data_IF_424333314569
#
_entry.id   IF_424333314569
#
_cell.length_a   1.000
_cell.length_b   1.000
_cell.length_c   1.000
_cell.angle_alpha   90.00
_cell.angle_beta   90.00
_cell.angle_gamma   90.00
#
_symmetry.space_group_name_H-M   'P 1'
#
loop_
_entity.id
_entity.type
_entity.pdbx_description
1 polymer ?
#
# COMPACT_ATOMS: atom_id res chain seq x y z
N UNK A 1 16.05 -5.17 7.53
CA UNK A 1 16.08 -5.52 8.42
C UNK A 1 14.44 -5.81 8.95
N UNK A 2 14.26 -6.99 9.95
CA UNK A 2 13.06 -7.37 10.53
C UNK A 2 13.89 -7.09 11.94
N UNK A 3 13.23 -5.56 12.07
CA UNK A 3 13.17 -5.48 13.53
C UNK A 3 12.67 -6.16 14.40
N UNK A 4 13.05 -7.13 15.86
CA UNK A 4 12.29 -8.04 16.23
C UNK A 4 11.37 -7.13 16.85
N UNK A 5 10.39 -7.66 16.74
CA UNK A 5 9.36 -7.29 17.76
C UNK A 5 9.25 -7.57 19.10
N UNK A 6 9.89 -6.76 19.92
CA UNK A 6 10.19 -6.96 21.03
C UNK A 6 9.17 -8.30 22.05
N UNK A 7 10.73 -9.53 21.83
CA UNK A 7 9.69 -10.34 23.07
C UNK A 7 9.76 -9.79 24.10
N UNK A 8 8.20 -9.92 24.17
CA UNK A 8 7.99 -10.03 25.27
C UNK A 8 8.93 -10.88 26.15
N UNK A 9 9.77 -11.18 27.16
CA UNK A 9 10.21 -11.71 28.06
C UNK A 9 9.30 -12.53 28.84
N UNK A 10 9.07 -14.00 28.03
CA UNK A 10 8.04 -14.83 28.47
C UNK A 10 8.09 -15.27 29.69
N UNK A 11 6.83 -15.10 30.96
CA UNK A 11 6.91 -16.33 32.08
C UNK A 11 7.46 -17.62 31.23
N UNK A 12 8.42 -17.83 32.07
CA UNK A 12 8.94 -19.56 31.84
C UNK A 12 8.45 -20.26 31.76
N UNK A 13 6.87 -20.18 31.78
CA UNK A 13 5.91 -21.03 32.18
C UNK A 13 4.87 -20.72 31.03
N UNK A 14 4.24 -21.40 29.88
CA UNK A 14 3.48 -21.17 28.92
C UNK A 14 3.65 -22.00 27.80
N UNK A 15 3.06 -21.90 26.14
CA UNK A 15 3.65 -22.68 24.76
C UNK A 15 3.91 -21.33 24.15
N UNK A 16 5.03 -21.61 23.70
CA UNK A 16 5.90 -20.60 22.50
C UNK A 16 5.40 -21.26 21.00
N UNK A 17 4.76 -20.01 20.16
CA UNK A 17 4.21 -20.12 19.34
C UNK A 17 5.45 -19.44 18.55
N UNK A 18 5.96 -20.48 17.25
CA UNK A 18 7.69 -20.16 16.56
C UNK A 18 6.83 -20.29 15.05
N UNK A 19 7.20 -19.77 13.98
CA UNK A 19 7.48 -20.06 12.61
C UNK A 19 8.81 -21.30 13.01
N UNK A 20 8.84 -22.41 11.90
CA UNK A 20 10.18 -23.18 11.95
C UNK A 20 11.35 -21.92 11.61
N UNK A 21 11.00 -21.39 10.91
CA UNK A 21 12.03 -19.61 10.76
C UNK A 21 12.67 -19.30 12.35
N UNK A 22 11.50 -18.78 12.62
CA UNK A 22 11.83 -18.54 14.13
C UNK A 22 12.52 -19.64 15.19
N UNK A 23 12.41 -20.89 15.12
CA UNK A 23 12.65 -21.66 16.02
C UNK A 23 14.27 -21.96 16.20
N UNK A 24 15.16 -21.53 15.07
CA UNK A 24 16.41 -21.62 14.47
C UNK A 24 17.23 -21.17 15.57
N UNK A 25 18.04 -22.11 16.11
CA UNK A 25 18.99 -21.77 17.73
C UNK A 25 18.05 -21.74 18.69
N UNK A 26 17.08 -21.94 18.88
CA UNK A 26 16.34 -22.52 20.00
C UNK A 26 16.15 -24.13 20.24
N UNK A 27 15.91 -24.64 21.73
CA UNK A 27 15.67 -25.62 21.98
C UNK A 27 14.22 -26.04 22.98
N UNK A 28 13.62 -27.11 22.85
CA UNK A 28 12.59 -27.13 23.32
C UNK A 28 12.25 -28.92 23.79
N UNK A 29 12.40 -29.00 25.56
CA UNK A 29 11.87 -30.28 25.36
C UNK A 29 10.69 -31.30 24.80
N UNK A 30 9.52 -30.64 24.54
CA UNK A 30 8.43 -30.68 23.81
C UNK A 30 8.16 -29.74 22.43
N UNK A 31 7.95 -30.45 21.13
CA UNK A 31 8.05 -29.83 19.84
C UNK A 31 7.13 -30.53 19.69
N UNK A 32 5.68 -29.43 19.20
CA UNK A 32 4.64 -29.65 18.42
C UNK A 32 4.82 -29.19 16.74
N UNK A 33 4.79 -29.86 15.88
CA UNK A 33 5.13 -29.63 14.76
C UNK A 33 3.91 -29.40 13.93
N UNK A 34 2.76 -28.43 13.83
CA UNK A 34 1.39 -28.78 13.01
C UNK A 34 1.36 -28.48 11.60
N UNK A 35 0.62 -28.96 10.83
CA UNK A 35 0.00 -28.48 9.62
C UNK A 35 1.37 -28.73 8.53
N UNK A 36 2.08 -30.43 8.95
CA UNK A 36 2.79 -31.17 8.06
C UNK A 36 2.58 -31.65 6.67
N UNK A 37 1.57 -30.89 6.04
CA UNK A 37 0.83 -30.94 4.58
C UNK A 37 1.61 -30.65 3.69
N UNK A 38 1.65 -31.42 2.34
CA UNK A 38 1.99 -31.13 1.29
C UNK A 38 1.71 -29.51 0.40
N UNK A 39 1.04 -29.22 0.97
CA UNK A 39 0.16 -27.63 0.45
C UNK A 39 1.11 -26.78 1.30
N UNK A 40 1.53 -26.68 2.81
CA UNK A 40 1.94 -25.81 3.59
C UNK A 40 3.62 -26.00 3.03
N UNK A 41 4.03 -26.89 3.16
CA UNK A 41 5.72 -27.25 2.81
C UNK A 41 5.83 -27.21 1.44
N UNK A 42 5.22 -28.02 0.48
CA UNK A 42 5.81 -27.88 -1.25
C UNK A 42 5.41 -26.79 -2.19
N UNK A 43 4.87 -26.06 -1.51
CA UNK A 43 4.35 -25.04 -2.25
C UNK A 43 5.46 -23.81 -2.26
N UNK A 44 6.02 -23.42 -3.35
CA UNK A 44 6.56 -21.96 -3.79
C UNK A 44 5.72 -20.68 -3.04
N UNK A 45 5.65 -19.88 -1.98
CA UNK A 45 5.24 -18.99 -1.60
C UNK A 45 5.57 -17.88 -2.32
N UNK A 46 4.48 -17.42 -3.02
CA UNK A 46 4.80 -16.20 -3.73
C UNK A 46 5.22 -15.29 -2.95
N UNK A 47 6.46 -14.79 -2.94
CA UNK A 47 6.57 -13.36 -1.55
C UNK A 47 5.67 -12.75 -1.63
N UNK A 48 5.13 -12.87 -0.57
CA UNK A 48 4.22 -11.78 0.25
C UNK A 48 4.77 -10.28 0.07
N UNK A 49 4.18 -9.46 -0.42
CA UNK A 49 4.46 -7.87 -0.84
C UNK A 49 5.68 -7.37 0.45
N UNK A 50 6.57 -7.89 0.46
CA UNK A 50 7.54 -7.54 1.59
C UNK A 50 8.77 -6.91 0.18
N UNK A 51 9.77 -5.75 1.15
CA UNK A 51 10.38 -5.33 0.20
C UNK A 51 11.51 -5.90 -0.35
N UNK A 52 11.49 -6.07 -1.70
CA UNK A 52 12.58 -6.53 -2.63
C UNK A 52 13.83 -6.31 -2.63
N UNK A 53 14.86 -6.08 -2.21
CA UNK A 53 16.45 -6.07 -2.65
C UNK A 53 16.90 -5.44 -3.71
N UNK A 54 17.02 -5.09 -4.44
CA UNK A 54 17.55 -4.55 -5.83
C UNK A 54 18.16 -5.96 -6.03
N UNK A 55 18.10 -6.53 -7.49
CA UNK A 55 19.23 -7.25 -7.72
C UNK A 55 20.24 -7.09 -8.32
N UNK A 56 20.66 -6.16 -8.34
CA UNK A 56 21.82 -5.24 -8.56
C UNK A 56 23.17 -5.44 -7.13
N UNK A 57 22.44 -5.98 -6.03
CA UNK A 57 23.06 -6.32 -5.00
C UNK A 57 23.71 -7.33 -4.89
N UNK A 58 22.83 -8.29 -5.49
CA UNK A 58 23.04 -10.25 -5.52
C UNK A 58 23.18 -10.74 -6.53
N UNK A 59 24.25 -11.84 -7.28
CA UNK A 59 24.54 -12.36 -8.57
C UNK A 59 23.37 -13.39 -8.46
N UNK A 60 22.16 -13.53 -9.47
CA UNK A 60 20.96 -14.33 -8.92
C UNK A 60 21.40 -15.37 -10.05
N UNK A 61 22.53 -16.32 -9.58
CA UNK A 61 22.73 -17.61 -10.18
C UNK A 61 22.39 -18.46 -9.49
N UNK A 62 21.48 -18.90 -9.03
CA UNK A 62 21.18 -19.85 -8.60
C UNK A 62 19.52 -19.90 -8.33
N UNK A 63 18.58 -20.21 -9.29
CA UNK A 63 17.09 -20.22 -9.48
C UNK A 63 16.93 -21.66 -10.01
N UNK A 64 16.03 -22.46 -9.00
CA UNK A 64 15.57 -23.35 -9.66
C UNK A 64 15.91 -24.73 -8.88
N UNK A 65 16.97 -25.23 -8.86
CA UNK A 65 17.01 -26.88 -8.32
C UNK A 65 17.10 -26.86 -6.26
N UNK A 66 17.24 -25.28 -6.09
CA UNK A 66 17.31 -25.39 -4.53
C UNK A 66 16.26 -25.11 -3.70
N UNK A 67 14.58 -24.93 -4.07
CA UNK A 67 13.43 -24.18 -3.39
C UNK A 67 13.20 -25.82 -2.72
N UNK A 68 12.83 -27.02 -3.02
CA UNK A 68 12.57 -28.04 -2.18
C UNK A 68 14.24 -28.41 -1.18
N UNK A 69 15.15 -28.70 -1.85
CA UNK A 69 16.21 -28.33 -0.63
C UNK A 69 16.62 -27.96 0.54
N UNK A 70 16.54 -26.29 0.34
CA UNK A 70 16.08 -25.24 1.53
C UNK A 70 14.70 -25.84 2.26
N UNK A 71 13.55 -26.11 2.07
CA UNK A 71 12.31 -26.54 2.43
C UNK A 71 12.56 -27.93 3.18
N UNK A 72 13.25 -28.64 2.51
CA UNK A 72 13.89 -29.92 3.52
C UNK A 72 14.93 -29.49 5.16
N UNK A 73 15.57 -28.74 4.09
CA UNK A 73 16.72 -28.37 5.42
C UNK A 73 15.63 -27.66 6.50
N UNK A 74 14.60 -26.53 6.19
CA UNK A 74 13.82 -26.17 7.00
C UNK A 74 12.75 -27.00 8.09
N UNK A 75 12.64 -28.18 7.60
CA UNK A 75 12.27 -29.05 7.91
C UNK A 75 12.61 -29.50 8.90
N UNK A 76 14.13 -30.41 8.52
CA UNK A 76 15.29 -30.68 9.33
C UNK A 76 15.23 -29.75 10.91
N UNK A 77 15.45 -28.42 10.39
CA UNK A 77 16.10 -27.65 11.40
C UNK A 77 14.60 -27.71 12.46
N UNK A 78 13.34 -27.62 11.88
CA UNK A 78 11.84 -27.72 13.16
C UNK A 78 12.05 -28.78 13.80
N UNK A 79 12.50 -30.05 13.40
CA UNK A 79 12.06 -31.10 13.69
C UNK A 79 13.12 -31.48 14.78
N UNK A 80 14.77 -30.79 14.70
CA UNK A 80 15.23 -31.11 15.67
C UNK A 80 16.04 -30.09 16.76
N UNK A 81 14.87 -28.86 16.73
CA UNK A 81 14.36 -28.41 17.91
C UNK A 81 13.78 -29.13 19.30
N UNK A 82 13.49 -30.75 19.10
CA UNK A 82 12.92 -31.01 19.89
C UNK A 82 14.20 -31.93 20.94
N UNK A 83 14.61 -32.01 21.89
CA UNK A 83 15.27 -32.20 23.02
C UNK A 83 14.25 -33.88 23.34
N UNK A 84 13.28 -33.96 23.53
CA UNK A 84 13.27 -35.15 23.98
C UNK A 84 11.64 -35.57 23.86
N UNK A 85 10.98 -34.77 23.15
CA UNK A 85 9.17 -35.57 22.72
C UNK A 85 9.09 -34.59 21.46
N UNK A 86 8.53 -35.08 20.17
CA UNK A 86 8.61 -34.63 19.27
C UNK A 86 7.23 -35.05 18.71
N UNK A 87 6.25 -34.30 18.20
CA UNK A 87 4.88 -34.38 17.46
C UNK A 87 4.36 -34.14 16.22
N UNK A 88 4.52 -34.80 15.26
CA UNK A 88 4.18 -34.10 13.60
C UNK A 88 2.73 -34.56 13.44
N UNK A 89 1.92 -33.38 13.06
CA UNK A 89 0.49 -33.60 12.90
C UNK A 89 0.11 -32.89 11.35
N UNK A 90 -0.54 -33.28 10.52
CA UNK A 90 -1.56 -33.19 9.98
C UNK A 90 -2.81 -33.46 9.28
N UNK A 91 -3.39 -32.22 8.78
CA UNK A 91 -4.89 -31.98 8.65
C UNK A 91 -5.38 -33.20 7.42
N UNK A 92 -6.50 -34.20 7.81
CA UNK A 92 -6.74 -34.99 6.26
C UNK A 92 -7.32 -34.29 5.26
N UNK A 93 -8.47 -33.23 5.95
CA UNK A 93 -8.92 -32.56 5.24
C UNK A 93 -8.90 -31.16 5.44
N UNK A 94 -8.98 -29.99 4.80
CA UNK A 94 -9.57 -28.59 4.68
C UNK A 94 -10.81 -28.41 5.01
N UNK A 95 -10.91 -26.98 5.39
CA UNK A 95 -12.32 -26.52 6.00
C UNK A 95 -13.48 -26.90 4.83
N UNK A 96 -13.51 -27.05 3.21
CA UNK A 96 -13.68 -27.23 2.40
C UNK A 96 -14.06 -28.24 1.95
N UNK A 97 -13.62 -29.28 2.86
CA UNK A 97 -13.80 -30.70 2.27
C UNK A 97 -12.92 -31.04 1.47
N UNK A 98 -11.71 -30.79 1.28
CA UNK A 98 -10.56 -31.24 0.10
C UNK A 98 -9.74 -31.54 0.73
N UNK A 99 -9.35 -33.13 0.30
CA UNK A 99 -8.33 -34.28 0.92
C UNK A 99 -7.01 -33.25 0.50
N UNK A 100 -6.32 -33.36 1.92
CA UNK A 100 -4.72 -33.03 1.72
C UNK A 100 -4.07 -33.97 2.37
N UNK A 101 -2.85 -34.01 1.46
CA UNK A 101 -1.58 -34.89 1.44
C UNK A 101 -0.58 -34.54 2.48
N UNK A 102 -0.07 -35.68 2.95
CA UNK A 102 1.11 -35.03 4.03
C UNK A 102 2.31 -34.73 2.96
N UNK A 103 3.40 -33.56 3.75
CA UNK A 103 4.68 -33.74 3.32
C UNK A 103 5.43 -34.62 2.50
N UNK A 104 5.84 -34.63 1.80
CA UNK A 104 7.10 -35.61 1.28
C UNK A 104 8.24 -35.71 2.46
N UNK A 105 8.61 -34.75 3.25
CA UNK A 105 9.65 -34.67 3.75
C UNK A 105 9.15 -35.68 5.22
N UNK A 106 7.55 -35.69 5.62
CA UNK A 106 6.58 -36.39 6.60
C UNK A 106 6.66 -37.68 6.32
N UNK A 107 6.11 -38.15 4.58
CA UNK A 107 6.28 -39.28 4.18
C UNK A 107 7.48 -40.28 4.13
N UNK A 108 8.46 -39.41 3.65
CA UNK A 108 10.12 -40.05 3.88
C UNK A 108 10.54 -40.54 5.17
N UNK A 109 10.18 -39.96 6.17
CA UNK A 109 10.38 -40.08 7.72
C UNK A 109 9.78 -41.41 8.10
N UNK A 110 8.50 -41.60 7.75
CA UNK A 110 7.49 -42.53 8.04
C UNK A 110 7.74 -43.67 7.08
N UNK A 111 8.22 -43.67 6.09
CA UNK A 111 8.54 -44.81 5.51
C UNK A 111 9.85 -45.73 5.83
N UNK A 112 10.58 -45.05 6.36
CA UNK A 112 11.89 -45.56 6.16
C UNK A 112 12.41 -45.72 7.96
N UNK A 113 11.51 -45.04 9.25
CA UNK A 113 11.39 -45.25 10.15
C UNK A 113 10.05 -45.95 11.21
N UNK A 114 9.13 -46.33 10.46
CA UNK A 114 7.76 -46.89 10.41
C UNK A 114 7.29 -46.69 12.38
N UNK A 115 7.14 -44.76 11.93
CA UNK A 115 6.66 -44.18 13.14
C UNK A 115 4.73 -44.34 13.57
N UNK A 116 4.51 -44.87 14.62
CA UNK A 116 3.81 -44.70 15.53
C UNK A 116 2.88 -43.36 14.60
N UNK A 117 1.52 -43.87 13.89
CA UNK A 117 0.70 -43.25 13.37
C UNK A 117 -0.82 -43.25 14.44
N UNK A 118 -0.95 -41.90 14.89
CA UNK A 118 -2.22 -42.13 15.45
C UNK A 118 -3.05 -40.86 15.22
N UNK A 119 -4.75 -41.36 14.32
CA UNK A 119 -5.36 -40.83 13.72
C UNK A 119 -6.80 -40.11 14.85
N UNK A 120 -6.54 -38.83 14.96
CA UNK A 120 -6.99 -38.41 16.28
C UNK A 120 -8.61 -37.60 15.26
N UNK A 121 -9.51 -38.12 15.94
CA UNK A 121 -10.94 -38.01 15.61
C UNK A 121 -11.73 -36.78 16.78
N UNK A 122 -11.77 -35.38 16.17
CA UNK A 122 -12.77 -34.68 17.16
C UNK A 122 -14.01 -34.66 17.02
N UNK A 123 -14.85 -34.75 18.11
CA UNK A 123 -16.27 -35.19 18.68
C UNK A 123 -16.76 -33.34 17.65
N UNK A 124 -18.00 -33.33 17.47
CA UNK A 124 -19.04 -32.23 17.36
C UNK A 124 -18.73 -30.74 18.36
N UNK A 125 -18.60 -31.57 19.49
CA UNK A 125 -18.91 -30.35 20.76
C UNK A 125 -17.28 -29.67 20.42
N UNK A 126 -16.58 -30.70 20.22
CA UNK A 126 -14.99 -29.63 20.25
C UNK A 126 -14.85 -28.72 18.86
N UNK A 127 -15.47 -29.37 18.09
CA UNK A 127 -15.31 -28.33 16.55
C UNK A 127 -16.62 -27.25 16.36
N UNK A 128 -17.51 -27.69 17.52
CA UNK A 128 -18.21 -26.13 17.45
C UNK A 128 -17.66 -25.43 18.33
N UNK A 129 -16.79 -25.88 19.29
CA UNK A 129 -16.58 -24.69 20.38
C UNK A 129 -14.98 -24.30 19.64
N UNK A 130 -14.28 -24.62 18.81
CA UNK A 130 -13.27 -23.87 18.29
C UNK A 130 -14.03 -23.25 16.97
N UNK A 131 -15.26 -23.53 16.44
CA UNK A 131 -15.87 -22.72 15.45
C UNK A 131 -15.72 -21.26 16.13
N UNK A 132 -16.37 -21.56 17.59
CA UNK A 132 -17.04 -20.61 17.96
C UNK A 132 -15.49 -19.22 18.46
N UNK A 133 -15.09 -19.93 18.42
CA UNK A 133 -13.49 -18.97 19.01
C UNK A 133 -13.18 -17.98 17.49
N UNK A 134 -13.74 -18.38 16.25
CA UNK A 134 -14.01 -17.68 15.36
C UNK A 134 -15.00 -16.34 15.27
N UNK A 135 -16.00 -16.53 16.05
CA UNK A 135 -16.88 -15.40 16.05
C UNK A 135 -16.94 -14.42 17.23
N UNK A 136 -15.35 -15.04 18.34
CA UNK A 136 -14.92 -13.65 19.26
C UNK A 136 -14.34 -12.63 18.28
N UNK A 137 -14.72 -11.61 18.93
CA UNK A 137 -14.28 -10.37 18.31
C UNK A 137 -12.93 -10.19 19.14
N UNK A 138 -11.80 -10.56 18.15
CA UNK A 138 -10.79 -10.33 18.75
C UNK A 138 -10.62 -8.82 18.88
N UNK A 139 -10.67 -8.09 20.01
CA UNK A 139 -10.44 -7.31 20.34
C UNK A 139 -8.56 -6.59 19.62
N UNK A 140 -8.76 -5.12 18.06
CA UNK A 140 -7.55 -5.39 17.98
C UNK A 140 -6.60 -4.71 18.87
N UNK A 141 -5.58 -5.52 19.17
CA UNK A 141 -4.63 -5.26 19.71
C UNK A 141 -4.01 -3.66 20.09
N UNK A 142 -4.08 -3.75 21.36
CA UNK A 142 -3.44 -2.45 21.98
C UNK A 142 -2.26 -1.97 21.20
N UNK A 143 -2.29 -1.16 20.19
CA UNK A 143 -0.64 -0.61 19.97
C UNK A 143 0.40 0.10 21.31
N UNK A 144 1.22 -0.04 21.41
CA UNK A 144 2.30 1.03 22.40
C UNK A 144 2.14 2.26 21.80
N UNK A 145 1.26 2.74 23.06
CA UNK A 145 1.12 4.65 22.63
C UNK A 145 2.77 5.30 23.02
N UNK A 146 3.16 6.18 21.93
CA UNK A 146 4.14 6.89 22.15
C UNK A 146 4.62 7.85 23.23
N UNK A 147 5.26 8.35 24.12
CA UNK A 147 4.80 9.40 24.97
C UNK A 147 3.85 10.92 24.43
N UNK A 148 3.18 10.83 25.25
CA UNK A 148 2.19 12.13 25.34
C UNK A 148 2.47 13.25 25.08
N UNK A 149 3.63 13.51 25.57
CA UNK A 149 4.41 14.51 25.23
C UNK A 149 5.04 15.15 23.80
N UNK A 150 5.65 13.49 23.18
CA UNK A 150 5.74 13.26 21.81
C UNK A 150 4.70 13.77 20.48
N UNK A 151 3.45 13.03 20.95
CA UNK A 151 2.33 13.00 20.54
C UNK A 151 2.14 14.58 20.03
N UNK A 152 1.77 15.31 21.21
CA UNK A 152 1.57 16.51 21.51
C UNK A 152 1.99 17.51 20.62
N UNK A 153 3.58 17.56 20.51
CA UNK A 153 4.33 18.44 19.61
C UNK A 153 3.78 18.16 18.22
N UNK A 154 3.75 16.45 18.29
CA UNK A 154 3.66 16.07 16.33
C UNK A 154 2.16 17.09 15.95
N UNK A 155 1.41 16.88 16.92
CA UNK A 155 -0.48 17.25 16.61
C UNK A 155 -0.24 19.14 16.23
N UNK A 156 0.59 19.53 17.38
CA UNK A 156 0.75 21.20 17.30
C UNK A 156 1.17 21.54 15.60
N UNK A 157 1.95 21.05 15.24
CA UNK A 157 2.81 21.16 13.70
C UNK A 157 2.21 20.27 12.96
N UNK A 158 1.18 19.85 12.85
CA UNK A 158 0.35 18.98 12.04
C UNK A 158 -0.74 19.89 11.73
N UNK A 159 -0.36 19.80 9.84
CA UNK A 159 -1.41 20.48 9.02
C UNK A 159 -2.16 19.41 8.04
N UNK A 160 -3.41 19.54 7.72
CA UNK A 160 -3.86 18.29 7.01
C UNK A 160 -3.74 18.55 5.95
N UNK A 161 -3.79 17.78 5.18
CA UNK A 161 -3.89 17.13 3.37
C UNK A 161 -4.50 16.17 3.34
N UNK A 162 -4.90 15.86 1.88
CA UNK A 162 -5.82 14.84 1.08
C UNK A 162 -5.18 13.56 1.65
N UNK A 163 -4.23 13.31 1.68
CA UNK A 163 -3.65 11.56 1.63
C UNK A 163 -3.72 11.57 3.69
N UNK A 164 -3.63 12.28 4.17
CA UNK A 164 -3.93 12.47 5.69
C UNK A 164 -5.09 12.03 5.90
N UNK A 165 -6.36 13.09 5.46
CA UNK A 165 -7.73 12.89 5.41
C UNK A 165 -7.66 11.53 4.87
N UNK A 166 -7.82 11.43 4.07
CA UNK A 166 -8.09 10.14 3.21
C UNK A 166 -7.67 8.54 3.94
N UNK A 167 -6.19 8.94 4.69
CA UNK A 167 -5.83 7.77 4.90
C UNK A 167 -6.45 7.61 6.70
N UNK A 168 -6.80 8.66 7.45
CA UNK A 168 -7.79 8.74 8.32
C UNK A 168 -9.06 8.27 8.05
N UNK A 169 -9.61 8.34 7.41
CA UNK A 169 -10.98 7.88 7.08
C UNK A 169 -10.96 6.67 6.48
N UNK A 170 -10.02 6.15 5.90
CA UNK A 170 -9.78 4.43 5.63
C UNK A 170 -9.59 3.57 7.05
N UNK A 171 -8.26 3.94 7.73
CA UNK A 171 -8.01 3.65 8.92
C UNK A 171 -7.44 4.52 9.63
N UNK A 172 -7.69 4.77 10.87
CA UNK A 172 -7.07 5.76 12.40
C UNK A 172 -5.68 5.66 11.93
N UNK A 173 -5.28 4.21 12.05
CA UNK A 173 -3.87 3.69 12.70
C UNK A 173 -3.15 3.95 11.49
N UNK A 174 -3.73 3.55 10.48
CA UNK A 174 -3.02 4.32 9.11
C UNK A 174 -2.40 5.58 8.89
N UNK A 175 -3.05 6.31 9.30
CA UNK A 175 -2.98 7.78 9.45
C UNK A 175 -2.37 7.86 10.52
N UNK A 176 -2.37 7.16 11.65
CA UNK A 176 -0.60 7.47 12.74
C UNK A 176 0.50 7.32 12.27
N UNK A 177 0.29 6.09 11.86
CA UNK A 177 1.99 5.56 11.12
C UNK A 177 2.90 6.46 10.01
N UNK A 178 1.47 6.77 8.85
CA UNK A 178 2.06 7.56 7.76
C UNK A 178 2.14 8.94 7.73
N UNK A 179 1.24 8.91 8.31
CA UNK A 179 0.91 10.82 8.06
C UNK A 179 1.33 11.86 9.81
N UNK A 180 1.28 10.76 10.64
CA UNK A 180 1.41 11.63 12.18
C UNK A 180 3.33 11.17 12.29
N UNK A 181 3.55 9.90 12.19
CA UNK A 181 4.98 9.56 13.27
C UNK A 181 5.83 9.64 11.54
N UNK A 182 5.07 9.14 10.38
CA UNK A 182 5.36 9.05 9.50
C UNK A 182 6.86 8.28 9.05
N UNK A 183 6.49 6.55 9.56
CA UNK A 183 7.23 5.91 9.34
C UNK A 183 8.22 5.56 8.16
N UNK A 184 9.01 5.65 7.84
CA UNK A 184 9.63 5.63 6.10
C UNK A 184 9.15 3.93 5.85
N UNK A 185 8.65 4.42 4.79
CA UNK A 185 7.96 3.09 3.94
C UNK A 185 8.84 3.04 3.32
N UNK A 186 9.33 2.03 2.06
CA UNK A 186 10.43 1.59 0.91
C UNK A 186 9.49 1.94 -0.55
N UNK A 187 9.40 3.13 -1.33
CA UNK A 187 8.58 3.16 -2.51
C UNK A 187 9.10 1.53 -3.25
N UNK A 188 7.97 1.58 -3.71
CA UNK A 188 7.53 0.19 -4.30
C UNK A 188 7.17 0.40 -5.85
N UNK A 189 7.71 -0.70 -6.99
CA UNK A 189 7.72 -0.73 -8.39
C UNK A 189 6.21 0.16 -8.61
N UNK A 190 5.42 0.39 -8.46
CA UNK A 190 4.10 1.00 -8.80
C UNK A 190 4.31 2.66 -8.33
N UNK A 191 4.43 3.04 -7.26
CA UNK A 191 5.02 4.35 -6.64
C UNK A 191 6.31 5.33 -7.19
N UNK A 192 7.23 4.36 -7.84
CA UNK A 192 8.33 4.80 -8.37
C UNK A 192 8.08 4.69 -9.61
N UNK A 193 7.13 3.68 -10.39
CA UNK A 193 6.69 4.11 -11.76
C UNK A 193 5.72 5.19 -12.11
N UNK A 194 4.90 5.50 -10.87
CA UNK A 194 3.62 6.78 -11.23
C UNK A 194 4.99 8.09 -10.80
N UNK A 195 5.88 7.88 -10.19
CA UNK A 195 6.29 9.29 -9.91
C UNK A 195 7.12 9.35 -11.16
N UNK A 196 7.54 8.80 -11.92
CA UNK A 196 8.52 8.70 -13.32
C UNK A 196 7.53 9.46 -14.24
N UNK A 197 6.46 9.39 -14.47
CA UNK A 197 5.22 10.05 -15.38
C UNK A 197 5.35 11.32 -14.34
N UNK A 198 4.81 11.49 -13.03
CA UNK A 198 4.56 12.60 -13.00
C UNK A 198 5.95 13.67 -13.23
N UNK A 199 7.23 13.01 -13.17
CA UNK A 199 8.64 14.20 -13.43
C UNK A 199 8.43 14.62 -14.47
N UNK A 200 8.34 13.29 -15.72
CA UNK A 200 8.59 13.99 -16.85
C UNK A 200 7.35 15.03 -17.42
N UNK A 201 6.29 14.58 -17.00
CA UNK A 201 5.48 15.47 -17.22
C UNK A 201 5.43 17.48 -16.41
N UNK A 202 5.75 17.21 -15.64
CA UNK A 202 6.53 18.46 -15.06
C UNK A 202 7.51 18.72 -15.52
N UNK A 203 8.91 18.39 -16.19
CA UNK A 203 9.80 18.87 -16.79
C UNK A 203 9.42 19.57 -18.27
N UNK A 204 8.39 18.52 -18.70
CA UNK A 204 7.72 19.31 -19.94
C UNK A 204 6.78 20.50 -19.99
N UNK A 205 6.48 21.19 -18.99
CA UNK A 205 5.48 21.75 -19.01
C UNK A 205 6.46 22.96 -18.19
N UNK A 206 7.78 22.76 -17.36
CA UNK A 206 8.78 23.56 -16.73
C UNK A 206 9.50 23.96 -18.40
N UNK A 207 10.06 23.22 -19.06
CA UNK A 207 10.68 23.86 -19.96
C UNK A 207 9.83 24.34 -21.15
N UNK A 208 8.62 24.66 -21.03
CA UNK A 208 7.35 24.74 -22.04
C UNK A 208 7.37 26.34 -21.33
N UNK A 209 7.19 26.75 -19.92
CA UNK A 209 7.43 27.98 -19.26
C UNK A 209 8.84 28.88 -19.50
N UNK A 210 9.65 28.16 -19.58
CA UNK A 210 11.03 28.48 -19.97
C UNK A 210 11.13 29.11 -21.03
N UNK A 211 11.08 27.91 -22.27
CA UNK A 211 11.34 28.64 -23.76
C UNK A 211 9.91 29.00 -24.46
N UNK A 212 8.65 29.26 -24.01
CA UNK A 212 7.30 29.61 -24.87
C UNK A 212 7.27 28.56 -25.52
N UNK A 213 7.90 27.49 -25.74
CA UNK A 213 7.28 26.09 -26.56
C UNK A 213 7.94 24.81 -25.36
N UNK A 214 7.09 23.68 -25.87
CA UNK A 214 7.19 22.71 -25.78
C UNK A 214 8.09 21.84 -26.23
N UNK A 215 8.78 21.05 -25.29
CA UNK A 215 9.91 20.17 -26.30
C UNK A 215 9.53 19.42 -27.24
N UNK A 216 10.00 18.98 -27.91
CA UNK A 216 9.84 17.46 -28.71
C UNK A 216 9.86 16.89 -27.76
N UNK A 217 8.74 15.44 -28.73
CA UNK A 217 8.49 14.11 -28.01
C UNK A 217 9.84 12.93 -27.22
N UNK A 218 11.04 13.73 -28.27
CA UNK A 218 12.59 12.55 -28.03
C UNK A 218 12.72 13.09 -26.69
N UNK A 219 12.60 14.64 -26.28
CA UNK A 219 13.42 15.29 -24.91
C UNK A 219 12.63 14.63 -23.81
N UNK A 220 11.33 15.10 -23.77
CA UNK A 220 10.17 14.50 -22.93
C UNK A 220 10.41 12.80 -22.83
N UNK A 221 10.56 12.18 -23.52
CA UNK A 221 10.73 10.77 -23.12
C UNK A 221 11.96 10.29 -22.12
N UNK A 222 13.05 11.05 -22.96
CA UNK A 222 14.67 11.54 -21.96
C UNK A 222 14.73 11.56 -20.65
N UNK A 223 13.40 12.49 -20.03
CA UNK A 223 13.11 13.04 -18.86
C UNK A 223 12.67 11.44 -17.74
N UNK A 224 11.63 11.11 -18.90
CA UNK A 224 11.05 9.66 -18.14
C UNK A 224 12.21 8.83 -17.56
N UNK A 225 13.26 8.48 -19.01
CA UNK A 225 14.14 7.32 -18.95
C UNK A 225 15.44 8.24 -17.78
N UNK A 226 15.51 9.29 -17.41
CA UNK A 226 16.33 9.90 -16.84
C UNK A 226 15.82 9.87 -15.35
N UNK A 227 14.74 10.10 -14.76
CA UNK A 227 14.22 9.47 -13.52
C UNK A 227 14.00 7.57 -13.52
N UNK A 228 13.94 7.69 -14.69
CA UNK A 228 13.80 5.63 -14.22
C UNK A 228 15.20 5.36 -14.14
N UNK A 229 16.28 5.48 -14.71
CA UNK A 229 17.61 5.36 -14.44
C UNK A 229 18.25 5.70 -13.14
N UNK A 230 17.85 6.94 -12.82
CA UNK A 230 18.21 7.77 -11.42
C UNK A 230 17.54 6.90 -9.65
N UNK A 231 16.30 6.23 -10.27
CA UNK A 231 15.43 5.13 -8.99
C UNK A 231 15.50 3.90 -9.30
N UNK A 232 16.31 3.41 -10.28
CA UNK A 232 16.70 1.76 -10.86
C UNK A 232 16.48 0.94 -9.28
N UNK A 233 17.15 1.48 -8.41
CA UNK A 233 17.44 0.69 -7.11
C UNK A 233 16.18 0.01 -6.53
N UNK A 234 14.56 1.06 -7.24
CA UNK A 234 13.18 0.28 -6.75
C UNK A 234 12.82 -0.51 -7.28
N UNK A 235 13.62 -1.30 -8.86
CA UNK A 235 13.12 -2.31 -9.21
C UNK A 235 13.95 -3.54 -9.40
N UNK A 236 13.41 -4.42 -9.70
CA UNK A 236 14.23 -5.85 -10.42
C UNK A 236 14.40 -5.60 -11.67
N UNK A 237 15.91 -6.24 -12.33
CA UNK A 237 15.92 -6.18 -13.77
C UNK A 237 14.57 -6.55 -14.35
N UNK A 238 14.22 -7.61 -15.06
CA UNK A 238 12.71 -7.58 -15.45
C UNK A 238 11.56 -6.56 -15.04
N UNK A 239 11.45 -5.83 -13.74
CA UNK A 239 10.46 -4.93 -13.41
C UNK A 239 10.92 -3.87 -14.52
N UNK A 240 12.10 -3.07 -14.25
CA UNK A 240 12.66 -1.96 -14.77
C UNK A 240 12.55 -1.76 -16.18
N UNK A 241 12.90 -3.22 -16.91
CA UNK A 241 13.32 -3.17 -18.58
C UNK A 241 11.33 -2.99 -18.99
N UNK A 242 10.69 -3.81 -18.34
CA UNK A 242 9.32 -3.69 -18.85
C UNK A 242 8.63 -2.78 -18.77
N UNK A 243 8.89 -1.87 -17.47
CA UNK A 243 7.93 -0.47 -17.16
C UNK A 243 8.97 0.53 -18.11
N UNK A 244 10.02 -0.02 -17.95
CA UNK A 244 10.99 1.41 -19.54
C UNK A 244 10.46 0.74 -20.71
N UNK A 245 9.93 -0.34 -21.59
CA UNK A 245 9.46 -0.13 -22.76
C UNK A 245 8.15 0.48 -22.97
N UNK A 246 6.97 -0.09 -21.18
CA UNK A 246 6.29 0.37 -21.20
C UNK A 246 5.83 1.72 -20.84
N UNK A 247 6.65 2.25 -20.45
CA UNK A 247 6.41 3.69 -20.30
C UNK A 247 6.70 4.56 -21.61
N UNK A 248 7.68 4.28 -22.15
CA UNK A 248 8.11 5.09 -23.37
C UNK A 248 6.96 4.55 -24.78
N UNK A 249 6.08 3.63 -24.34
CA UNK A 249 5.16 3.47 -25.66
C UNK A 249 4.04 4.15 -25.00
N UNK A 250 3.55 4.12 -23.85
CA UNK A 250 2.71 5.28 -23.27
C UNK A 250 2.85 6.60 -23.26
N UNK A 251 3.93 7.10 -23.06
CA UNK A 251 4.38 8.70 -23.24
C UNK A 251 4.56 9.16 -24.66
N UNK A 252 4.67 8.22 -24.88
CA UNK A 252 5.01 8.41 -26.94
C UNK A 252 3.51 8.76 -26.82
N UNK A 253 2.21 7.78 -27.14
CA UNK A 253 1.05 8.10 -27.56
C UNK A 253 0.44 9.10 -26.63
N UNK A 254 0.62 9.05 -25.25
CA UNK A 254 -0.23 10.70 -24.53
C UNK A 254 0.60 12.16 -25.26
N UNK A 255 1.78 12.35 -25.70
CA UNK A 255 2.36 13.06 -26.23
C UNK A 255 1.75 13.32 -27.35
N UNK A 256 2.01 12.48 -28.74
CA UNK A 256 1.06 13.06 -29.68
C UNK A 256 -0.46 13.26 -29.60
N UNK A 257 -0.76 12.21 -28.52
CA UNK A 257 -2.34 12.69 -28.67
C UNK A 257 -3.01 14.21 -28.19
N UNK A 258 -1.81 14.68 -27.08
CA UNK A 258 -2.20 15.67 -26.48
C UNK A 258 -1.19 17.65 -26.63
N UNK A 259 -0.19 16.98 -27.01
CA UNK A 259 0.41 18.12 -27.26
C UNK A 259 -0.03 19.60 -27.48
N UNK A 260 -0.08 19.51 -28.66
CA UNK A 260 -1.51 20.50 -29.13
C UNK A 260 -2.81 21.08 -28.47
N UNK A 261 -3.28 20.10 -27.44
CA UNK A 261 -4.50 20.75 -26.80
C UNK A 261 -3.42 21.24 -25.18
N UNK A 262 -2.59 21.35 -24.97
CA UNK A 262 -2.37 21.43 -23.83
C UNK A 262 -2.14 22.94 -23.47
N UNK A 263 -2.96 23.31 -22.11
CA UNK A 263 -3.12 24.53 -21.73
C UNK A 263 -1.78 25.27 -21.96
N UNK A 264 -1.09 27.02 -22.37
CA UNK A 264 -0.08 27.71 -22.26
C UNK A 264 -0.24 27.94 -21.07
N UNK A 265 -1.21 28.41 -20.54
CA UNK A 265 -1.31 28.93 -19.19
C UNK A 265 -1.43 28.63 -17.84
N UNK A 266 -0.65 27.80 -17.60
CA UNK A 266 -0.40 27.11 -16.49
C UNK A 266 0.04 27.75 -15.19
N UNK A 267 0.21 27.16 -14.13
CA UNK A 267 1.02 26.90 -12.81
C UNK A 267 1.38 25.20 -12.53
N UNK A 268 2.90 24.77 -12.38
CA UNK A 268 2.89 23.46 -11.95
C UNK A 268 3.51 23.34 -10.72
N UNK A 269 3.55 22.20 -9.93
CA UNK A 269 3.97 21.49 -8.82
C UNK A 269 3.20 22.45 -7.28
N UNK A 270 2.33 23.18 -8.02
CA UNK A 270 2.04 24.05 -6.64
C UNK A 270 2.08 23.61 -5.26
N UNK A 271 2.50 24.68 -4.63
CA UNK A 271 2.57 23.85 -3.14
C UNK A 271 1.55 25.31 -2.67
N UNK A 272 0.57 25.02 -1.84
CA UNK A 272 -0.23 25.76 -1.12
C UNK A 272 -0.21 25.13 0.33
N UNK A 273 0.07 26.41 1.24
CA UNK A 273 0.15 26.29 2.60
C UNK A 273 -0.66 27.48 3.21
N UNK A 274 -0.70 27.44 4.34
CA UNK A 274 -1.18 28.40 5.41
C UNK A 274 -2.62 29.10 5.06
N UNK A 275 -3.52 28.09 4.36
CA UNK A 275 -4.96 27.75 4.33
C UNK A 275 -6.16 27.45 5.57
N UNK A 276 -6.76 28.22 6.03
CA UNK A 276 -7.78 27.53 7.54
C UNK A 276 -9.09 27.88 6.85
N UNK A 277 -9.65 26.16 7.13
CA UNK A 277 -10.77 26.36 7.03
C UNK A 277 -11.58 25.90 7.94
N UNK A 278 -12.54 26.18 8.26
CA UNK A 278 -13.61 26.60 9.51
C UNK A 278 -12.46 25.98 10.76
N UNK A 279 -11.54 26.58 11.18
CA UNK A 279 -10.55 26.31 11.65
C UNK A 279 -9.34 25.06 11.58
N UNK A 280 -9.54 24.58 10.71
CA UNK A 280 -8.49 23.32 10.47
C UNK A 280 -7.73 23.77 9.54
N UNK A 281 -6.21 24.20 9.80
CA UNK A 281 -4.85 23.83 9.11
C UNK A 281 -5.03 23.47 7.71
N UNK A 282 -4.84 23.62 6.50
CA UNK A 282 -4.85 22.81 5.33
C UNK A 282 -3.29 23.23 4.45
N UNK A 283 -3.19 22.17 4.15
CA UNK A 283 -1.76 22.34 2.58
C UNK A 283 -2.24 21.56 1.78
N UNK A 284 -1.52 21.35 0.46
CA UNK A 284 -1.47 20.36 -0.77
C UNK A 284 -1.02 21.16 -1.76
N UNK A 285 -0.32 20.30 -2.12
CA UNK A 285 0.67 20.35 -3.43
C UNK A 285 -0.14 20.06 -4.57
N UNK A 286 -0.30 20.59 -5.59
CA UNK A 286 -1.30 20.47 -6.61
C UNK A 286 -0.18 20.34 -8.02
N UNK A 287 -0.72 19.15 -8.85
CA UNK A 287 0.14 18.77 -10.13
C UNK A 287 0.51 20.23 -10.95
N UNK A 288 -1.40 20.68 -11.19
CA UNK A 288 -0.62 21.48 -12.34
C UNK A 288 -1.99 22.38 -12.53
N UNK A 289 -2.17 23.46 -12.22
CA UNK A 289 -3.39 24.33 -12.41
C UNK A 289 -3.13 25.17 -13.75
N UNK A 290 -4.39 25.11 -14.97
CA UNK A 290 -4.83 25.64 -16.55
C UNK A 290 -5.68 26.74 -15.55
N UNK A 291 -5.14 27.79 -16.12
CA UNK A 291 -5.84 29.37 -16.16
C UNK A 291 -6.67 29.59 -17.17
N UNK A 292 -7.97 30.30 -16.73
CA UNK A 292 -8.54 31.09 -17.70
C UNK A 292 -9.24 32.76 -16.72
N UNK A 293 -8.20 33.49 -16.78
CA UNK A 293 -8.62 34.92 -16.34
C UNK A 293 -8.27 33.99 -14.99
N UNK A 294 -9.54 34.48 -14.10
CA UNK A 294 -9.29 34.06 -12.65
C UNK A 294 -10.09 32.65 -12.42
N UNK A 295 -10.67 32.22 -13.52
CA UNK A 295 -11.05 30.67 -13.26
C UNK A 295 -9.76 29.73 -13.67
N UNK A 296 -9.95 28.33 -12.62
CA UNK A 296 -8.80 27.55 -12.62
C UNK A 296 -9.59 26.01 -12.42
N UNK A 297 -8.53 24.98 -13.98
CA UNK A 297 -9.10 23.91 -13.69
C UNK A 297 -7.74 23.55 -12.73
N UNK A 298 -8.19 22.53 -12.20
CA UNK A 298 -6.84 21.93 -11.38
C UNK A 298 -7.09 20.53 -11.67
N UNK A 299 -5.53 20.25 -12.33
CA UNK A 299 -5.09 18.55 -12.92
C UNK A 299 -4.38 18.11 -11.92
N UNK A 300 -4.91 16.88 -11.83
CA UNK A 300 -4.36 15.83 -11.39
C UNK A 300 -3.57 14.25 -11.95
N UNK A 301 -2.93 14.45 -11.92
CA UNK A 301 -2.12 13.34 -13.27
C UNK A 301 -2.24 11.86 -12.49
N UNK A 302 -2.84 10.77 -12.81
CA UNK A 302 -3.04 9.67 -12.52
C UNK A 302 -2.15 8.33 -13.57
N UNK A 303 -1.78 7.58 -12.42
CA UNK A 303 -1.43 6.51 -13.03
C UNK A 303 -2.31 5.07 -12.85
N UNK A 304 -2.12 4.01 -13.78
CA UNK A 304 -2.56 2.61 -13.31
C UNK A 304 -3.73 2.85 -14.36
N UNK A 305 -4.23 1.86 -14.01
CA UNK A 305 -5.66 1.37 -14.75
C UNK A 305 -7.09 2.49 -14.67
N UNK A 306 -7.34 3.24 -15.79
CA UNK A 306 -8.47 3.70 -15.21
C UNK A 306 -9.53 3.81 -15.13
N UNK A 307 -10.18 2.32 -15.31
CA UNK A 307 -11.27 1.36 -15.34
C UNK A 307 -11.35 1.21 -13.78
N UNK A 308 -10.24 0.90 -13.28
CA UNK A 308 -10.54 0.74 -11.94
C UNK A 308 -10.46 1.60 -10.82
N UNK A 309 -10.36 2.98 -11.29
CA UNK A 309 -10.14 4.43 -10.95
C UNK A 309 -11.71 4.93 -10.34
N UNK A 310 -12.38 4.62 -11.53
CA UNK A 310 -14.16 5.36 -11.66
C UNK A 310 -15.02 4.75 -10.43
N UNK A 311 -14.69 4.29 -9.84
CA UNK A 311 -15.21 3.75 -8.09
C UNK A 311 -14.57 5.10 -7.42
N UNK A 312 -13.47 5.31 -7.47
CA UNK A 312 -12.77 6.62 -6.57
C UNK A 312 -13.52 7.80 -6.89
N UNK A 313 -14.28 7.69 -7.70
CA UNK A 313 -14.72 9.29 -8.46
C UNK A 313 -15.90 9.56 -8.08
N UNK A 314 -16.66 8.02 -7.16
CA UNK A 314 -17.98 8.83 -6.64
C UNK A 314 -18.08 9.21 -5.72
N UNK A 315 -19.13 9.80 -5.30
CA UNK A 315 -19.51 10.22 -3.79
C UNK A 315 -19.69 9.48 -3.07
N UNK A 316 -20.69 9.65 -1.70
CA UNK A 316 -21.29 9.13 -0.76
C UNK A 316 -21.95 8.40 -1.25
N UNK A 317 -21.84 7.00 -0.68
CA UNK A 317 -23.18 6.07 -0.72
C UNK A 317 -23.47 5.28 0.41
N UNK A 318 -24.31 3.86 0.26
CA UNK A 318 -24.84 3.49 1.38
C UNK A 318 -23.48 2.57 1.63
N UNK A 319 -22.72 2.03 0.64
CA UNK A 319 -21.49 0.97 0.09
C UNK A 319 -20.46 1.83 1.14
N UNK A 320 -19.81 3.05 0.45
CA UNK A 320 -19.31 3.59 0.96
C UNK A 320 -19.56 5.11 1.05
N UNK A 321 -19.86 5.45 2.33
CA UNK A 321 -20.16 6.54 3.12
C UNK A 321 -19.44 7.31 3.14
N UNK A 322 -18.33 7.31 3.37
CA UNK A 322 -17.48 8.44 3.35
C UNK A 322 -16.97 8.78 1.64
N UNK A 323 -17.18 8.50 0.60
CA UNK A 323 -17.08 8.68 -0.83
C UNK A 323 -15.60 8.12 -1.35
N UNK A 324 -15.51 8.26 -2.60
CA UNK A 324 -14.31 7.76 -3.15
C UNK A 324 -13.14 8.58 -3.13
N UNK A 325 -11.62 8.30 -2.74
CA UNK A 325 -10.33 9.25 -2.45
C UNK A 325 -10.76 10.24 -3.31
N UNK A 326 -10.90 9.52 -4.98
CA UNK A 326 -10.08 11.04 -5.80
C UNK A 326 -11.63 11.81 -5.80
N UNK A 327 -12.58 11.43 -5.76
CA UNK A 327 -14.22 12.88 -5.76
C UNK A 327 -13.58 13.51 -4.34
N UNK A 328 -13.25 13.23 -3.13
CA UNK A 328 -12.55 13.14 -2.09
C UNK A 328 -11.71 14.74 -2.03
N UNK A 329 -10.51 14.07 -3.13
CA UNK A 329 -8.86 14.83 -3.36
C UNK A 329 -9.83 15.90 -4.17
N UNK A 330 -10.69 15.81 -5.34
CA UNK A 330 -10.71 16.84 -6.00
C UNK A 330 -11.61 18.19 -5.58
N UNK A 331 -12.67 17.52 -4.64
CA UNK A 331 -13.15 18.21 -3.65
C UNK A 331 -12.45 19.43 -2.84
N UNK A 332 -11.50 18.53 -2.00
CA UNK A 332 -10.39 19.15 -0.86
C UNK A 332 -9.50 19.83 -2.34
N UNK A 333 -8.89 20.25 -2.98
CA UNK A 333 -8.55 20.93 -3.73
C UNK A 333 -9.18 21.93 -4.10
N UNK A 334 -10.15 21.95 -4.35
CA UNK A 334 -11.39 23.14 -5.07
C UNK A 334 -11.40 24.06 -3.88
N UNK A 335 -11.67 23.23 -2.30
CA UNK A 335 -11.47 23.96 -0.81
C UNK A 335 -10.41 24.93 -0.67
N UNK A 336 -9.20 24.27 -0.92
CA UNK A 336 -7.79 24.47 -0.63
C UNK A 336 -7.32 25.48 -1.85
N UNK A 337 -7.73 25.81 -2.87
CA UNK A 337 -7.45 26.71 -3.97
C UNK A 337 -8.61 28.19 -3.60
N UNK A 338 -9.35 28.13 -3.74
CA UNK A 338 -10.70 28.80 -3.20
C UNK A 338 -10.98 29.49 -1.78
N UNK A 339 -9.98 29.00 -0.92
CA UNK A 339 -9.33 29.79 0.39
C UNK A 339 -8.30 30.26 0.21
N UNK A 340 -7.12 29.94 -0.89
CA UNK A 340 -6.31 30.98 -0.70
C UNK A 340 -5.67 32.17 -1.03
N UNK A 341 -5.79 32.70 0.07
CA UNK A 341 -6.36 34.61 0.04
C UNK A 341 -4.94 35.06 -0.80
N UNK A 342 -3.90 34.27 -0.82
CA UNK A 342 -2.87 34.96 -1.73
C UNK A 342 -3.20 35.60 -2.87
N UNK A 343 -4.31 34.48 -3.95
CA UNK A 343 -4.49 34.80 -4.91
C UNK A 343 -6.08 35.01 -4.75
N UNK A 344 -6.29 35.50 -5.86
CA UNK A 344 -8.01 35.81 -6.03
C UNK A 344 -8.37 34.60 -7.05
N UNK A 345 -8.12 33.54 -7.19
CA UNK A 345 -8.50 31.83 -7.87
C UNK A 345 -9.68 31.84 -7.48
N UNK A 346 -10.74 30.96 -8.09
CA UNK A 346 -11.40 29.87 -8.06
C UNK A 346 -11.62 29.02 -8.30
N UNK A 347 -11.40 27.38 -8.33
CA UNK A 347 -11.76 26.62 -9.53
C UNK A 347 -13.10 26.10 -9.44
N UNK A 348 -12.73 26.41 -11.03
CA UNK A 348 -14.24 25.93 -11.94
C UNK A 348 -14.62 24.20 -12.07
N UNK A 349 -13.08 23.77 -12.17
CA UNK A 349 -13.16 22.36 -11.96
C UNK A 349 -12.30 21.45 -11.73
N UNK A 350 -12.00 20.38 -11.39
CA UNK A 350 -11.01 19.22 -11.27
C UNK A 350 -11.11 18.13 -12.54
N UNK A 351 -9.67 18.08 -12.89
CA UNK A 351 -9.69 16.82 -13.91
C UNK A 351 -8.64 16.02 -13.58
N UNK A 352 -9.14 14.62 -13.34
CA UNK A 352 -7.95 13.75 -13.25
C UNK A 352 -7.40 13.20 -14.63
N UNK A 353 -6.38 13.56 -14.83
CA UNK A 353 -5.86 13.29 -16.08
C UNK A 353 -5.01 11.56 -16.22
N UNK A 354 -5.75 10.87 -16.87
CA UNK A 354 -5.23 9.63 -16.92
C UNK A 354 -4.03 9.09 -17.80
N UNK A 355 -2.58 8.83 -17.22
CA UNK A 355 -1.76 9.10 -18.50
C UNK A 355 -1.34 7.87 -19.03
N UNK A 356 -2.25 6.20 -18.46
CA UNK A 356 -2.02 5.41 -18.58
C UNK A 356 -3.84 5.04 -19.54
N UNK A 357 -3.63 4.11 -21.02
CA UNK A 357 -4.92 4.49 -21.63
C UNK A 357 -5.26 3.23 -20.56
N UNK A 358 -7.03 2.67 -20.79
CA UNK A 358 -8.02 1.96 -20.78
C UNK A 358 -7.99 0.74 -21.32
N UNK A 359 -8.47 -0.31 -21.32
CA UNK A 359 -8.17 -1.81 -21.59
C UNK A 359 -8.74 -1.66 -23.22
N UNK A 360 -9.13 -0.46 -23.81
CA UNK A 360 -9.72 -0.48 -24.93
C UNK A 360 -8.64 0.43 -25.61
N UNK A 361 -7.40 0.97 -25.15
CA UNK A 361 -6.56 2.05 -25.76
C UNK A 361 -6.71 3.25 -25.54
N UNK A 362 -8.08 3.68 -24.99
CA UNK A 362 -8.42 5.41 -24.76
C UNK A 362 -7.27 5.64 -23.43
N UNK A 363 -7.28 6.94 -23.95
CA UNK A 363 -6.51 7.81 -22.59
C UNK A 363 -7.53 8.32 -22.63
N UNK A 364 -8.14 8.97 -20.87
CA UNK A 364 -9.58 9.24 -19.85
C UNK A 364 -8.64 10.46 -19.52
N UNK A 365 -10.06 11.60 -19.70
CA UNK A 365 -9.86 13.01 -18.97
C UNK A 365 -11.12 12.94 -17.90
N UNK A 366 -11.08 12.63 -16.62
CA UNK A 366 -12.68 12.51 -15.98
C UNK A 366 -12.65 14.20 -15.70
N UNK A 367 -13.37 14.88 -15.57
CA UNK A 367 -13.69 16.12 -15.05
C UNK A 367 -14.68 16.40 -14.20
N UNK A 368 -14.57 16.84 -12.60
CA UNK A 368 -15.65 16.71 -11.72
C UNK A 368 -15.91 17.90 -12.15
N UNK A 369 -17.42 17.67 -12.10
CA UNK A 369 -18.24 19.04 -11.46
C UNK A 369 -18.60 18.82 -10.31
N UNK A 370 -18.24 19.87 -9.32
CA UNK A 370 -18.28 19.92 -7.99
C UNK A 370 -19.74 20.60 -7.16
N UNK A 371 -20.38 20.24 -6.42
CA UNK A 371 -21.52 21.20 -5.98
C UNK A 371 -21.39 21.43 -4.54
N UNK A 372 -21.84 22.17 -4.28
CA UNK A 372 -21.96 23.09 -2.70
C UNK A 372 -22.00 22.32 -1.90
N UNK A 373 -22.94 20.64 -2.06
CA UNK A 373 -23.51 19.63 -1.10
C UNK A 373 -22.00 19.07 -0.96
N UNK A 374 -21.31 18.87 -2.05
CA UNK A 374 -19.90 18.31 -2.65
C UNK A 374 -19.08 18.81 -1.51
N UNK A 375 -18.86 20.13 -1.10
CA UNK A 375 -17.85 20.90 -0.78
C UNK A 375 -18.32 20.88 0.70
N UNK A 376 -19.76 20.94 1.38
CA UNK A 376 -20.54 21.06 2.74
C UNK A 376 -19.54 19.01 3.33
N UNK A 377 -20.23 18.65 2.52
CA UNK A 377 -19.94 17.29 2.93
C UNK A 377 -18.58 16.84 3.14
N UNK A 378 -17.46 17.20 2.24
CA UNK A 378 -15.71 17.20 2.69
C UNK A 378 -15.10 18.13 4.16
N UNK A 379 -15.76 18.97 3.26
CA UNK A 379 -15.72 20.45 4.71
C UNK A 379 -16.19 19.71 6.02
N UNK A 380 -17.24 19.41 6.29
CA UNK A 380 -17.29 18.26 7.04
C UNK A 380 -16.53 17.19 7.69
N UNK A 381 -16.41 16.16 7.15
CA UNK A 381 -15.07 15.29 6.71
C UNK A 381 -13.87 16.05 7.54
N UNK A 382 -13.42 17.22 6.98
CA UNK A 382 -12.25 17.83 7.24
C UNK A 382 -12.69 18.09 8.93
N UNK A 383 -13.49 18.60 9.00
CA UNK A 383 -13.71 19.21 10.68
C UNK A 383 -13.36 17.78 11.58
N UNK A 384 -14.96 16.95 11.49
CA UNK A 384 -14.53 16.07 12.41
C UNK A 384 -13.45 15.25 12.21
N UNK A 385 -12.64 14.37 11.07
CA UNK A 385 -11.37 14.14 11.21
C UNK A 385 -10.14 14.41 12.34
N UNK A 386 -10.52 16.13 11.75
CA UNK A 386 -9.33 17.32 12.83
C UNK A 386 -9.71 16.94 14.27
N UNK A 387 -10.90 17.05 14.40
CA UNK A 387 -11.66 16.87 15.85
C UNK A 387 -11.04 15.63 15.99
N UNK A 388 -11.09 14.99 15.60
CA UNK A 388 -10.69 12.89 16.34
C UNK A 388 -9.15 12.97 16.49
N UNK A 389 -8.43 13.27 15.26
CA UNK A 389 -7.17 13.66 15.25
C UNK A 389 -6.78 14.65 16.56
N UNK A 390 -7.32 15.54 16.61
CA UNK A 390 -6.92 16.05 17.98
C UNK A 390 -6.97 15.45 19.48
N UNK A 391 -8.33 14.76 19.52
CA UNK A 391 -8.55 14.01 20.28
C UNK A 391 -7.24 13.19 20.61
N UNK A 392 -6.92 12.49 19.66
CA UNK A 392 -6.30 11.53 19.65
C UNK A 392 -6.62 9.61 19.17
N UNK A 393 -8.11 10.34 18.55
CA UNK A 393 -8.64 8.63 18.05
C UNK A 393 -8.35 8.28 16.84
N UNK A 394 -6.62 7.85 17.13
CA UNK A 394 -6.10 6.95 15.59
C UNK A 394 -5.12 5.73 16.47
N UNK A 395 -5.61 5.50 17.93
CA UNK A 395 -4.55 4.03 17.71
C UNK A 395 -5.40 3.22 17.59
N UNK A 396 -6.84 3.01 16.82
CA UNK A 396 -7.57 1.87 16.91
C UNK A 396 -7.19 1.54 14.97
N UNK A 397 -7.22 0.36 14.80
CA UNK A 397 -7.74 -0.44 13.34
C UNK A 397 -8.98 -0.54 12.88
N UNK A 398 -8.72 -0.57 11.67
CA UNK A 398 -10.28 -0.63 11.11
C UNK A 398 -10.62 -2.24 11.04
N UNK A 399 -9.74 -3.37 11.53
CA UNK A 399 -9.81 -4.51 11.57
C UNK A 399 -9.50 -5.29 10.51
N UNK A 400 -9.07 -4.62 9.58
CA UNK A 400 -9.09 -5.37 8.33
C UNK A 400 -7.29 -5.50 7.83
N UNK A 401 -7.17 -6.96 7.83
CA UNK A 401 -5.78 -7.38 7.76
C UNK A 401 -5.11 -6.96 6.08
N UNK A 402 -4.45 -6.27 6.35
CA UNK A 402 -3.65 -5.91 4.93
C UNK A 402 -2.54 -6.21 4.47
#
# INVERSE_FOLDING_TARGET
>A
IKLPLVQVSGSDKGVNLLTAHGSKGLEFEHVFLANCNAASWEKKRKPGGGYKLPDTMFDQSTSGAGDAEELRRLFYVAITRAEQHLLLSYSRFKNDGKELEPSMFLAEIQDQHQLPVEKMVFDEEVLTQFAALHFMVLQAPEIEKMEEDFVSRMLEKFVMNVTALNNYLKCPLEFYFRNLVRIPSPKNEATEFGSSFHFALEQLFRKMLDKDQFPPRQEFIADFEWYMHRHRESFTKEQFDRRMEYGQLVLTNYYDKYIDQFNRIVTIERNIRNVVVKGVPLKGKLDKLEFDGKSVNVVDYKTGDPDKALSKLKGPSEKDPNGGDYWRQAIFYKILVDNYEQKNWKVASTEFDFIEPDKKKNYRREKLVITPADITTVTQQIQETWQKIQDRDFYTGCGKED
#
